data_IF_099964633304
#
_entry.id   IF_099964633304
#
_cell.length_a   1.000
_cell.length_b   1.000
_cell.length_c   1.000
_cell.angle_alpha   90.00
_cell.angle_beta   90.00
_cell.angle_gamma   90.00
#
_symmetry.space_group_name_H-M   'P 1'
#
loop_
_entity.id
_entity.type
_entity.pdbx_description
1 polymer ?
#
# COMPACT_ATOMS: atom_id res chain seq x y z
N UNK A 1 28.44 -24.34 22.33
CA UNK A 1 28.66 -22.99 21.34
C UNK A 1 27.13 -22.63 20.67
N UNK A 2 26.61 -21.75 21.59
CA UNK A 2 25.89 -21.35 20.99
C UNK A 2 25.69 -19.90 19.74
N UNK A 3 25.61 -20.59 18.54
CA UNK A 3 25.31 -19.74 17.36
C UNK A 3 24.03 -18.66 17.93
N UNK A 4 24.66 -17.38 18.81
CA UNK A 4 23.16 -16.77 18.31
C UNK A 4 23.02 -15.92 17.20
N UNK A 5 22.40 -16.51 16.59
CA UNK A 5 22.05 -16.27 14.80
C UNK A 5 21.10 -15.09 15.18
N UNK A 6 21.41 -13.87 15.40
CA UNK A 6 20.91 -12.65 15.22
C UNK A 6 21.78 -12.12 14.09
N UNK A 7 21.18 -11.90 12.97
CA UNK A 7 21.72 -11.32 11.92
C UNK A 7 21.18 -10.07 12.53
N UNK A 8 22.28 -9.46 11.66
CA UNK A 8 21.52 -7.48 11.86
C UNK A 8 20.83 -7.21 11.79
N UNK A 9 19.29 -6.89 12.58
CA UNK A 9 18.12 -6.57 12.03
C UNK A 9 18.28 -5.33 11.38
N UNK A 10 18.73 -5.01 9.97
CA UNK A 10 18.58 -4.01 9.02
C UNK A 10 17.34 -3.87 8.67
N UNK A 11 16.81 -3.03 9.01
CA UNK A 11 15.29 -2.81 8.51
C UNK A 11 16.18 -1.42 7.25
N UNK A 12 15.90 -1.38 5.71
CA UNK A 12 15.78 -1.08 4.78
C UNK A 12 15.15 0.04 5.28
N UNK A 13 15.84 1.64 5.31
CA UNK A 13 15.29 2.18 5.26
C UNK A 13 14.06 2.73 4.21
N UNK A 14 14.62 2.60 2.92
CA UNK A 14 13.62 3.36 1.65
C UNK A 14 14.39 2.00 0.64
N UNK A 15 13.05 1.46 -0.24
CA UNK A 15 13.20 0.72 -1.39
C UNK A 15 12.33 1.40 -2.47
N UNK A 16 12.97 2.43 -3.15
CA UNK A 16 12.60 3.42 -4.49
C UNK A 16 13.00 2.41 -5.60
N UNK A 17 12.27 2.36 -6.51
CA UNK A 17 11.99 1.92 -7.80
C UNK A 17 11.35 2.86 -9.24
N UNK A 18 11.91 3.10 -10.06
CA UNK A 18 11.63 3.81 -11.06
C UNK A 18 11.50 2.68 -12.56
N UNK A 19 10.49 2.18 -13.40
CA UNK A 19 10.90 1.91 -14.45
C UNK A 19 10.22 2.42 -15.63
N UNK A 20 10.52 3.04 -16.00
CA UNK A 20 10.35 3.44 -17.37
C UNK A 20 10.55 3.21 -19.12
N UNK A 21 11.01 2.15 -18.51
CA UNK A 21 11.13 1.39 -19.92
C UNK A 21 10.72 -0.35 -19.42
N UNK A 22 9.50 -1.04 -20.19
CA UNK A 22 9.35 -2.30 -20.07
C UNK A 22 10.55 -3.40 -19.60
N UNK A 23 11.76 -3.40 -20.63
CA UNK A 23 12.92 -3.95 -20.54
C UNK A 23 13.38 -3.67 -19.58
N UNK A 24 13.58 -2.92 -18.18
CA UNK A 24 14.46 -3.09 -17.40
C UNK A 24 13.44 -3.99 -16.20
N UNK A 25 12.54 -4.17 -16.34
CA UNK A 25 11.59 -4.61 -14.96
C UNK A 25 11.46 -6.70 -16.23
N UNK A 26 11.81 -6.47 -17.24
CA UNK A 26 11.24 -7.99 -17.83
C UNK A 26 11.63 -9.01 -16.99
N UNK A 27 12.88 -9.16 -16.50
CA UNK A 27 13.65 -10.41 -15.84
C UNK A 27 12.79 -10.43 -14.91
N UNK A 28 12.36 -9.46 -14.12
CA UNK A 28 11.70 -9.35 -12.85
C UNK A 28 10.08 -9.82 -13.14
N UNK A 29 9.20 -9.76 -13.90
CA UNK A 29 8.15 -10.15 -14.53
C UNK A 29 8.32 -11.46 -13.97
N UNK A 30 9.08 -11.99 -14.89
CA UNK A 30 9.39 -13.71 -15.00
C UNK A 30 9.11 -14.47 -13.72
N UNK A 31 10.30 -13.68 -12.61
CA UNK A 31 9.66 -14.16 -11.43
C UNK A 31 8.56 -14.52 -11.29
N UNK A 32 8.57 -15.76 -9.77
CA UNK A 32 7.34 -16.48 -9.23
C UNK A 32 6.80 -14.76 -7.69
N UNK A 33 5.49 -15.02 -8.26
CA UNK A 33 5.24 -13.67 -6.41
C UNK A 33 6.05 -14.70 -5.56
N UNK A 34 6.05 -13.56 -5.17
CA UNK A 34 7.04 -13.53 -3.63
C UNK A 34 8.00 -14.40 -3.80
N UNK A 35 9.18 -13.76 -4.34
CA UNK A 35 10.29 -14.69 -4.51
C UNK A 35 11.35 -13.85 -4.84
N UNK A 36 11.12 -12.65 -5.05
CA UNK A 36 12.34 -11.46 -4.63
C UNK A 36 12.19 -11.30 -3.30
N UNK A 37 13.27 -11.72 -1.99
CA UNK A 37 13.52 -11.07 -0.75
C UNK A 37 13.99 -9.52 -0.72
N UNK A 38 13.33 -8.91 0.13
CA UNK A 38 13.77 -7.59 0.20
C UNK A 38 13.73 -7.74 1.77
N UNK A 39 13.37 -8.11 2.84
CA UNK A 39 13.52 -8.09 4.19
C UNK A 39 12.68 -7.10 4.62
N UNK A 40 13.01 -6.29 5.72
CA UNK A 40 12.31 -5.10 6.26
C UNK A 40 12.57 -4.02 5.45
N UNK A 41 11.31 -3.32 5.29
CA UNK A 41 11.63 -1.82 4.61
C UNK A 41 10.38 -1.00 5.44
N UNK A 42 11.28 0.47 5.65
CA UNK A 42 9.94 0.95 6.28
C UNK A 42 9.31 1.87 5.22
N UNK A 43 9.88 2.50 4.00
CA UNK A 43 9.24 2.92 3.30
C UNK A 43 9.54 2.24 1.82
N UNK A 44 8.13 1.91 0.62
CA UNK A 44 8.71 0.74 -0.20
C UNK A 44 7.66 2.27 -1.32
N UNK A 45 8.58 2.86 -2.71
CA UNK A 45 7.84 3.66 -3.31
C UNK A 45 8.29 3.31 -5.19
N UNK A 46 7.16 2.75 -6.05
CA UNK A 46 7.26 2.52 -6.77
C UNK A 46 6.43 2.91 -8.04
N UNK A 47 7.43 3.60 -8.85
CA UNK A 47 7.01 4.30 -10.12
C UNK A 47 7.06 3.87 -11.28
N UNK A 48 5.64 4.03 -12.23
CA UNK A 48 5.99 3.56 -13.69
C UNK A 48 5.62 1.72 -13.74
N UNK A 49 6.53 1.56 -14.29
CA UNK A 49 6.32 -0.11 -14.87
C UNK A 49 6.66 -0.37 -13.64
N UNK A 50 7.49 -0.03 -12.83
CA UNK A 50 8.09 -0.78 -10.96
C UNK A 50 6.69 -1.00 -10.31
N UNK A 51 5.62 -0.35 -10.80
CA UNK A 51 4.65 -0.75 -9.99
C UNK A 51 4.59 -2.48 -10.39
N UNK A 52 4.26 -3.19 -11.90
CA UNK A 52 3.97 -4.24 -11.73
C UNK A 52 4.98 -4.90 -11.16
N UNK A 53 6.31 -4.73 -10.92
CA UNK A 53 6.99 -5.96 -9.68
C UNK A 53 6.42 -5.88 -8.52
N UNK A 54 5.48 -5.39 -7.82
CA UNK A 54 4.83 -5.26 -6.63
C UNK A 54 4.71 -7.15 -5.85
N UNK A 55 3.54 -7.56 -6.83
CA UNK A 55 3.57 -8.93 -6.31
C UNK A 55 4.67 -10.15 -5.97
N UNK A 56 5.83 -9.56 -6.97
CA UNK A 56 7.47 -10.63 -6.94
C UNK A 56 8.18 -10.14 -5.76
N UNK A 57 7.58 -9.17 -5.07
CA UNK A 57 9.03 -8.85 -3.65
C UNK A 57 7.79 -9.64 -2.57
N UNK A 58 9.17 -10.07 -1.87
CA UNK A 58 8.94 -11.03 -0.80
C UNK A 58 9.53 -9.92 0.20
N UNK A 59 8.43 -8.99 1.19
CA UNK A 59 8.88 -9.01 2.23
C UNK A 59 8.69 -9.21 3.63
N UNK A 60 9.33 -9.37 4.24
CA UNK A 60 9.66 -10.21 6.12
C UNK A 60 8.26 -10.10 6.65
N UNK A 61 8.05 -11.15 7.29
CA UNK A 61 6.40 -11.62 7.66
C UNK A 61 6.19 -10.39 9.34
N UNK A 62 7.01 -10.19 9.88
CA UNK A 62 7.05 -9.17 10.62
C UNK A 62 7.59 -7.41 10.62
N UNK A 63 7.32 -7.58 9.24
CA UNK A 63 7.72 -6.40 8.24
C UNK A 63 6.38 -5.54 8.30
N UNK A 64 6.54 -4.21 9.16
CA UNK A 64 5.51 -3.00 9.40
C UNK A 64 6.29 -1.46 8.47
N UNK A 65 5.53 -1.29 7.45
CA UNK A 65 5.49 -0.18 6.95
C UNK A 65 5.09 0.83 7.19
N UNK A 66 5.84 2.15 7.22
CA UNK A 66 5.80 3.43 7.55
C UNK A 66 4.87 4.12 6.15
N UNK A 67 4.84 3.83 4.93
CA UNK A 67 4.44 4.44 3.75
C UNK A 67 5.11 3.35 2.32
N UNK A 68 3.79 2.88 1.59
CA UNK A 68 3.68 2.83 0.71
C UNK A 68 3.56 3.90 -0.73
N UNK A 69 4.31 3.63 -1.75
CA UNK A 69 3.83 4.63 -2.72
C UNK A 69 3.48 4.06 -4.15
N UNK A 70 2.49 3.71 -4.97
CA UNK A 70 2.20 3.70 -5.81
C UNK A 70 2.07 4.91 -6.73
N UNK A 71 2.94 5.05 -8.21
CA UNK A 71 2.40 6.20 -9.02
C UNK A 71 2.60 5.69 -10.46
N UNK A 72 1.42 5.06 -11.01
CA UNK A 72 1.47 5.00 -12.60
C UNK A 72 0.80 5.59 -13.17
N UNK A 73 1.43 6.44 -14.19
CA UNK A 73 0.75 7.72 -15.21
C UNK A 73 0.22 7.12 -16.40
N UNK A 74 0.48 5.83 -16.55
CA UNK A 74 0.15 5.13 -18.23
C UNK A 74 -0.93 3.61 -17.86
N UNK A 75 -1.48 3.35 -18.97
CA UNK A 75 -2.47 2.00 -18.31
C UNK A 75 -0.67 0.68 -18.24
N UNK A 76 -0.36 0.85 -19.51
CA UNK A 76 0.73 -0.30 -19.67
C UNK A 76 1.86 -0.41 -18.58
N UNK A 77 1.65 0.47 -17.72
CA UNK A 77 2.56 0.22 -16.31
C UNK A 77 1.87 -0.60 -15.19
N UNK A 78 0.81 -1.02 -15.23
CA UNK A 78 -0.01 -2.04 -14.18
C UNK A 78 -0.58 -3.09 -15.41
N UNK A 79 -0.53 -3.35 -16.80
CA UNK A 79 -0.75 -4.42 -17.35
C UNK A 79 -0.68 -6.07 -17.08
N UNK A 80 0.53 -6.74 -15.88
CA UNK A 80 0.22 -7.79 -15.47
C UNK A 80 -0.28 -7.69 -13.99
N UNK A 81 -0.32 -6.07 -13.50
CA UNK A 81 -1.43 -6.39 -11.96
C UNK A 81 -2.98 -6.46 -12.22
N UNK A 82 -2.94 -6.28 -13.91
CA UNK A 82 -4.56 -6.46 -13.94
C UNK A 82 -5.28 -7.95 -14.34
N UNK A 83 -4.15 -8.50 -14.51
CA UNK A 83 -4.65 -10.06 -14.73
C UNK A 83 -4.34 -10.80 -13.11
N UNK A 84 -3.81 -10.43 -12.15
CA UNK A 84 -4.12 -10.56 -11.03
C UNK A 84 -5.73 -10.79 -10.41
N UNK A 85 -6.19 -11.27 -9.76
CA UNK A 85 -7.12 -11.89 -8.83
C UNK A 85 -6.99 -10.47 -8.06
N UNK A 86 -7.90 -10.02 -7.71
CA UNK A 86 -8.98 -9.44 -6.68
C UNK A 86 -8.47 -9.95 -4.94
N UNK A 87 -7.63 -8.87 -4.22
CA UNK A 87 -7.00 -9.55 -3.12
C UNK A 87 -6.03 -10.39 -2.76
N UNK A 88 -5.16 -10.33 -4.21
CA UNK A 88 -4.02 -11.36 -4.40
C UNK A 88 -2.97 -10.65 -3.63
N UNK A 89 -2.83 -9.32 -3.89
CA UNK A 89 -1.32 -8.90 -3.59
C UNK A 89 -1.17 -8.71 -1.96
N UNK A 90 -0.51 -9.16 -1.00
CA UNK A 90 -0.47 -9.01 0.32
C UNK A 90 0.61 -7.48 0.35
N UNK A 91 -0.05 -6.79 0.99
CA UNK A 91 0.63 -5.28 1.37
C UNK A 91 1.10 -5.11 3.09
N UNK A 92 1.06 -6.49 4.10
CA UNK A 92 1.67 -6.24 5.00
C UNK A 92 0.94 -5.33 6.02
N UNK A 93 1.32 -4.90 6.94
CA UNK A 93 0.66 -3.46 7.70
C UNK A 93 1.50 -2.58 7.57
N UNK A 94 0.55 -1.29 7.37
CA UNK A 94 1.02 -0.72 6.62
C UNK A 94 0.54 1.00 6.79
N UNK A 95 1.22 2.18 7.85
CA UNK A 95 0.81 3.37 8.03
C UNK A 95 0.06 4.16 6.58
N UNK A 96 0.82 4.17 6.02
CA UNK A 96 0.49 5.36 4.80
C UNK A 96 0.29 4.47 3.88
N UNK A 97 -1.22 4.53 2.98
CA UNK A 97 -0.70 4.28 1.45
C UNK A 97 -1.12 5.30 0.62
N UNK A 98 -0.94 5.63 -0.69
CA UNK A 98 -0.69 6.35 -1.40
C UNK A 98 -0.70 5.54 -3.05
N UNK A 99 -1.79 6.14 -3.93
CA UNK A 99 -1.99 5.49 -5.01
C UNK A 99 -2.41 6.68 -5.61
N UNK A 100 -1.69 7.26 -7.07
CA UNK A 100 -1.64 7.64 -7.94
C UNK A 100 -2.02 7.36 -9.36
N UNK A 101 -2.49 7.87 -10.33
CA UNK A 101 -2.96 7.44 -11.53
C UNK A 101 -3.55 6.05 -12.19
N UNK A 102 -2.99 5.41 -12.54
CA UNK A 102 -3.40 4.03 -12.76
C UNK A 102 -3.23 2.98 -11.67
N UNK A 103 -2.65 3.19 -10.93
CA UNK A 103 -2.04 2.64 -9.72
C UNK A 103 -3.49 2.83 -8.61
N UNK A 104 -4.67 3.48 -8.92
CA UNK A 104 -5.92 4.00 -8.02
C UNK A 104 -6.75 2.15 -8.45
N UNK A 105 -6.50 1.92 -9.80
CA UNK A 105 -7.37 0.61 -10.31
C UNK A 105 -6.30 -0.46 -9.94
N UNK A 106 -5.68 -0.42 -8.95
CA UNK A 106 -5.06 -1.78 -8.76
C UNK A 106 -5.65 -2.05 -7.18
N UNK A 107 -6.27 -1.27 -6.52
CA UNK A 107 -6.50 -0.99 -5.33
C UNK A 107 -7.09 -2.48 -4.87
N UNK A 108 -8.36 -3.10 -5.56
CA UNK A 108 -9.35 -4.26 -5.98
C UNK A 108 -8.28 -5.30 -5.42
N UNK A 109 -7.21 -5.28 -6.39
CA UNK A 109 -6.00 -6.48 -6.48
C UNK A 109 -5.11 -6.55 -4.87
N UNK A 110 -5.28 -5.54 -4.03
CA UNK A 110 -4.55 -5.12 -2.69
C UNK A 110 -4.60 -5.95 -1.73
N UNK A 111 -4.57 -6.84 -0.78
CA UNK A 111 -4.80 -7.29 0.24
C UNK A 111 -4.21 -6.44 1.41
N UNK A 112 -5.29 -5.44 2.09
CA UNK A 112 -4.85 -5.15 3.60
C UNK A 112 -4.82 -5.98 4.34
N UNK A 113 -4.12 -6.15 5.59
CA UNK A 113 -4.11 -7.33 6.50
C UNK A 113 -5.33 -6.64 7.41
N UNK A 114 -6.13 -7.00 7.97
CA UNK A 114 -7.34 -6.86 8.67
C UNK A 114 -7.28 -6.51 9.99
N UNK A 115 -6.19 -6.82 10.72
CA UNK A 115 -5.47 -5.93 11.92
C UNK A 115 -4.92 -4.26 11.81
N UNK A 116 -4.95 -3.96 10.76
CA UNK A 116 -4.39 -3.16 10.22
C UNK A 116 -5.53 -1.59 10.53
N UNK A 117 -4.37 -0.73 11.06
CA UNK A 117 -5.05 0.47 11.48
C UNK A 117 -3.93 1.53 11.16
N UNK A 118 -4.50 2.22 9.07
CA UNK A 118 -4.07 2.97 8.91
C UNK A 118 -4.34 4.11 9.53
N UNK A 119 -2.75 5.17 9.34
CA UNK A 119 -2.78 6.22 9.38
C UNK A 119 -3.25 6.97 8.11
N UNK A 120 -3.06 6.90 6.92
CA UNK A 120 -3.80 7.42 6.09
C UNK A 120 -4.25 6.88 4.74
N UNK A 121 -4.79 6.74 3.99
CA UNK A 121 -5.24 6.71 2.60
C UNK A 121 -5.70 7.41 1.83
N UNK A 122 -4.39 7.71 0.69
CA UNK A 122 -4.88 9.00 0.03
C UNK A 122 -4.62 8.33 -1.91
N UNK A 123 -5.68 9.25 -2.51
CA UNK A 123 -5.83 7.79 -3.66
C UNK A 123 -5.97 9.82 -4.56
N UNK A 124 -5.29 9.76 -5.74
CA UNK A 124 -5.34 10.80 -6.55
C UNK A 124 -5.54 10.16 -7.60
N UNK A 125 -6.91 10.71 -8.61
CA UNK A 125 -7.00 10.49 -10.11
C UNK A 125 -7.25 11.63 -10.95
N UNK A 126 -6.40 12.28 -11.96
CA UNK A 126 -6.61 13.04 -12.42
C UNK A 126 -7.57 12.57 -14.14
N UNK A 127 -8.04 11.68 -14.43
CA UNK A 127 -8.63 10.96 -15.61
C UNK A 127 -9.22 9.83 -15.09
N UNK A 128 -10.89 9.97 -15.83
CA UNK A 128 -11.40 8.31 -15.78
C UNK A 128 -11.02 7.38 -15.64
N UNK A 129 -10.08 7.42 -16.43
CA UNK A 129 -9.61 5.95 -17.35
C UNK A 129 -8.59 5.19 -15.93
N UNK A 130 -8.29 6.15 -14.84
CA UNK A 130 -7.57 5.59 -13.64
C UNK A 130 -8.14 4.73 -12.63
N UNK A 131 -9.33 5.11 -13.19
CA UNK A 131 -10.80 4.05 -12.03
C UNK A 131 -11.82 3.43 -12.79
N UNK A 132 -11.34 3.07 -14.18
CA UNK A 132 -11.85 1.99 -14.55
C UNK A 132 -11.66 0.20 -13.79
N UNK A 133 -10.98 0.17 -13.32
CA UNK A 133 -10.93 -1.37 -12.69
C UNK A 133 -11.56 -1.18 -11.21
N UNK A 134 -11.27 0.23 -10.56
CA UNK A 134 -12.23 0.23 -9.32
C UNK A 134 -13.83 0.33 -9.02
N UNK A 135 -13.81 1.05 -10.47
CA UNK A 135 -15.63 1.82 -10.88
C UNK A 135 -16.25 -0.01 -10.64
N UNK A 136 -15.37 -1.02 -11.66
CA UNK A 136 -16.36 -1.94 -11.87
C UNK A 136 -16.72 -3.06 -10.79
N UNK A 137 -16.35 -2.71 -9.43
CA UNK A 137 -16.36 -3.15 -8.33
C UNK A 137 -17.69 -3.25 -7.60
N UNK A 138 -18.07 -4.01 -6.48
CA UNK A 138 -19.33 -3.64 -5.73
C UNK A 138 -19.17 -3.05 -4.92
N UNK A 139 -20.27 -1.68 -4.74
CA UNK A 139 -20.23 -1.17 -3.41
C UNK A 139 -19.80 -1.94 -2.27
N UNK A 140 -18.66 -1.40 -1.46
CA UNK A 140 -18.13 -1.81 -0.30
C UNK A 140 -17.25 -3.07 -0.64
N UNK A 141 -17.03 -3.05 -1.39
CA UNK A 141 -16.31 -4.75 -2.04
C UNK A 141 -14.89 -4.39 -1.92
N UNK A 142 -14.04 -3.13 -1.70
CA UNK A 142 -13.05 -2.43 -1.58
C UNK A 142 -12.41 -2.79 0.02
N UNK A 143 -12.27 -3.89 0.70
CA UNK A 143 -11.40 -3.40 1.87
C UNK A 143 -10.35 -3.00 2.64
N UNK A 144 -10.56 -1.74 2.82
CA UNK A 144 -9.53 -0.80 3.34
C UNK A 144 -9.13 -1.15 4.65
N UNK A 145 -10.35 -1.95 5.67
CA UNK A 145 -10.04 -1.65 7.30
C UNK A 145 -9.96 -0.23 8.34
N UNK A 146 -9.51 -0.15 9.20
CA UNK A 146 -9.38 0.86 9.92
C UNK A 146 -8.75 1.63 9.33
N UNK A 147 -9.22 3.49 9.46
CA UNK A 147 -8.16 4.51 8.96
C UNK A 147 -8.02 5.88 9.61
N UNK A 148 -7.59 6.37 10.20
CA UNK A 148 -7.57 7.30 10.78
C UNK A 148 -7.85 8.66 9.52
N UNK A 149 -7.27 8.58 8.35
CA UNK A 149 -7.56 10.11 7.47
C UNK A 149 -7.89 9.03 6.08
N UNK A 150 -8.37 9.39 5.32
CA UNK A 150 -8.88 9.40 3.97
C UNK A 150 -8.80 10.42 3.07
N UNK A 151 -7.89 10.25 2.31
CA UNK A 151 -7.94 11.53 1.19
C UNK A 151 -8.41 11.10 -0.23
N UNK A 152 -9.19 11.71 -1.03
CA UNK A 152 -9.47 11.89 -2.20
C UNK A 152 -9.53 12.61 -3.21
N UNK A 153 -8.28 12.88 -4.05
CA UNK A 153 -8.13 13.78 -4.93
C UNK A 153 -8.58 13.94 -6.68
N UNK A 154 -9.25 14.84 -6.82
CA UNK A 154 -9.75 15.23 -8.39
C UNK A 154 -10.48 13.53 -8.12
N UNK A 155 -11.02 13.02 -9.65
CA UNK A 155 -12.06 12.11 -9.50
C UNK A 155 -11.56 10.64 -8.71
N UNK A 156 -10.93 10.69 -7.83
CA UNK A 156 -10.66 9.29 -6.60
C UNK A 156 -11.74 9.05 -5.87
N UNK A 157 -12.58 10.50 -5.64
CA UNK A 157 -14.30 10.51 -4.77
C UNK A 157 -15.06 9.86 -5.89
N UNK A 158 -15.01 9.16 -7.10
CA UNK A 158 -16.18 8.67 -8.00
C UNK A 158 -16.16 7.10 -7.60
N UNK A 159 -15.06 6.57 -6.91
CA UNK A 159 -14.79 5.48 -6.42
C UNK A 159 -15.00 5.10 -4.82
N UNK A 160 -15.37 6.46 -4.03
CA UNK A 160 -15.44 6.36 -2.16
C UNK A 160 -16.80 5.43 -1.94
N UNK A 161 -17.66 4.97 -2.99
CA UNK A 161 -18.88 4.47 -2.64
C UNK A 161 -18.35 2.74 -2.91
N UNK A 162 -17.05 2.63 -3.54
CA UNK A 162 -16.64 1.26 -3.58
C UNK A 162 -16.02 0.93 -2.34
N UNK A 163 -15.14 1.86 -2.01
CA UNK A 163 -14.18 1.43 -0.46
C UNK A 163 -15.14 1.46 0.97
N UNK A 164 -14.62 0.04 1.39
CA UNK A 164 -15.42 -0.70 2.44
C UNK A 164 -14.26 0.02 3.93
N UNK A 165 -14.38 1.01 4.95
CA UNK A 165 -13.45 1.30 5.73
C UNK A 165 -14.05 1.95 7.02
N UNK A 166 -13.45 1.49 7.74
CA UNK A 166 -13.96 2.44 9.50
C UNK A 166 -13.01 3.42 9.30
N UNK A 167 -13.36 4.49 9.77
CA UNK A 167 -12.67 5.57 10.53
C UNK A 167 -12.65 5.71 11.81
N UNK A 168 -11.65 5.82 11.99
CA UNK A 168 -10.81 5.93 13.23
C UNK A 168 -10.68 7.27 14.06
N UNK A 169 -11.23 7.74 15.19
CA UNK A 169 -10.42 8.96 15.69
C UNK A 169 -8.98 9.25 15.80
N UNK A 170 -8.30 10.22 15.46
CA UNK A 170 -6.60 10.15 15.72
C UNK A 170 -6.73 10.19 17.62
N UNK A 171 -5.63 9.28 17.93
CA UNK A 171 -5.26 9.77 19.63
C UNK A 171 -5.75 10.80 19.93
N UNK A 172 -6.31 11.59 20.56
CA UNK A 172 -6.64 12.81 21.32
C UNK A 172 -5.72 12.85 22.40
N UNK A 173 -4.63 13.13 22.72
CA UNK A 173 -4.02 13.18 23.61
C UNK A 173 -4.29 13.89 24.88
N UNK A 174 -5.29 13.37 26.22
CA UNK A 174 -5.82 14.07 26.93
C UNK A 174 -5.50 15.53 27.36
N UNK A 175 -6.07 16.42 27.67
CA UNK A 175 -5.33 17.84 27.88
C UNK A 175 -4.71 17.50 29.30
N UNK A 176 -3.35 18.70 29.45
CA UNK A 176 -2.55 18.40 30.48
C UNK A 176 -3.66 18.70 31.88
N UNK A 177 -4.51 19.40 31.62
CA UNK A 177 -5.12 19.39 32.93
C UNK A 177 -5.64 18.22 34.20
N UNK A 178 -5.82 17.31 33.55
CA UNK A 178 -6.13 16.34 33.89
C UNK A 178 -4.66 15.52 34.46
N UNK A 179 -3.45 15.58 34.64
CA UNK A 179 -2.54 15.09 34.99
C UNK A 179 -1.94 15.00 36.44
N UNK A 180 -2.76 16.15 37.36
CA UNK A 180 -2.32 16.38 38.41
C UNK A 180 -3.39 16.42 39.30
N UNK A 181 -4.38 15.33 39.47
CA UNK A 181 -5.36 14.77 40.36
C UNK A 181 -4.97 13.25 40.42
N UNK A 182 -4.08 12.85 41.12
CA UNK A 182 -3.94 12.05 42.08
C UNK A 182 -2.59 12.07 42.93
N UNK A 183 -2.38 12.81 44.07
CA UNK A 183 -1.59 12.78 45.45
C UNK A 183 -2.27 13.46 46.28
N UNK A 184 -3.17 13.06 46.83
CA UNK A 184 -3.91 13.83 48.51
C UNK A 184 -4.14 12.18 48.83
#
# INVERSE_FOLDING_TARGET
MSYDSRAPTSQLKKLDLYGYNPQHITELLKKKNNSIWVGKVKRLELKSYAVGILPKLKLHEENVMEEIVLDACRPEHITELRKTENKSIWIRKTKKLELRGYAVGILPKLRIHGENVMEKLILGACHPEYLTEALITKDKSIWIGKVKEVRLEGLAKEIENKLDFTLIEPDVKPPLSLRLRTSS
#
